data_IF_623351184770
#
_entry.id   IF_623351184770
#
_cell.length_a   1.000
_cell.length_b   1.000
_cell.length_c   1.000
_cell.angle_alpha   90.00
_cell.angle_beta   90.00
_cell.angle_gamma   90.00
#
_symmetry.space_group_name_H-M   'P 1'
#
loop_
_entity.id
_entity.type
_entity.pdbx_description
1 polymer ?
#
# COMPACT_ATOMS: atom_id res chain seq x y z
N UNK A 1 -58.20 -14.35 -22.58
CA UNK A 1 -58.34 -14.66 -20.81
C UNK A 1 -56.93 -15.43 -20.50
N UNK A 2 -55.67 -14.65 -19.99
CA UNK A 2 -54.19 -15.36 -19.78
C UNK A 2 -54.57 -15.03 -18.42
N UNK A 3 -54.24 -16.90 -18.10
CA UNK A 3 -54.76 -17.42 -16.22
C UNK A 3 -53.06 -16.68 -15.55
N UNK A 4 -52.96 -15.94 -14.48
CA UNK A 4 -51.50 -15.52 -14.24
C UNK A 4 -51.31 -17.18 -13.37
N UNK A 5 -50.27 -17.23 -13.46
CA UNK A 5 -49.97 -18.06 -12.70
C UNK A 5 -49.06 -17.60 -11.30
N UNK A 6 -49.22 -18.15 -10.21
CA UNK A 6 -48.21 -17.08 -8.88
C UNK A 6 -47.76 -18.12 -8.34
N UNK A 7 -46.58 -17.41 -8.11
CA UNK A 7 -45.03 -17.87 -7.27
C UNK A 7 -45.49 -19.69 -6.70
N UNK A 8 -46.63 -19.68 -6.19
CA UNK A 8 -47.00 -21.05 -5.31
C UNK A 8 -47.07 -22.48 -6.07
N UNK A 9 -46.62 -22.26 -7.41
CA UNK A 9 -47.46 -23.55 -8.50
C UNK A 9 -46.26 -23.90 -8.80
N UNK A 10 -44.94 -23.36 -8.93
CA UNK A 10 -43.37 -23.78 -9.08
C UNK A 10 -42.57 -24.54 -8.42
N UNK A 11 -43.61 -24.96 -7.05
CA UNK A 11 -42.45 -25.51 -5.65
C UNK A 11 -43.04 -27.20 -5.81
N UNK A 12 -44.19 -27.75 -6.75
CA UNK A 12 -45.18 -28.82 -6.79
C UNK A 12 -44.35 -30.08 -7.85
N UNK A 13 -43.07 -29.95 -8.16
CA UNK A 13 -42.56 -30.87 -8.64
C UNK A 13 -40.89 -31.25 -8.62
N UNK A 14 -40.67 -32.04 -7.46
CA UNK A 14 -39.54 -32.51 -7.63
C UNK A 14 -39.77 -33.53 -6.85
N UNK A 15 -39.26 -34.42 -7.36
CA UNK A 15 -39.42 -36.24 -6.83
C UNK A 15 -38.18 -36.62 -5.91
N UNK A 16 -38.77 -36.78 -4.16
CA UNK A 16 -37.47 -36.76 -3.90
C UNK A 16 -37.16 -38.67 -3.49
N UNK A 17 -35.64 -38.40 -4.37
CA UNK A 17 -34.85 -39.71 -4.60
C UNK A 17 -34.59 -39.43 -3.15
N UNK A 18 -34.55 -40.54 -2.54
CA UNK A 18 -33.86 -41.15 -1.09
C UNK A 18 -32.89 -42.07 -1.84
N UNK A 19 -31.23 -41.43 -1.43
CA UNK A 19 -30.28 -42.06 -2.30
C UNK A 19 -29.54 -41.84 -0.89
N UNK A 20 -29.29 -42.31 0.37
CA UNK A 20 -28.31 -42.35 1.94
C UNK A 20 -27.26 -42.92 1.17
N UNK A 21 -26.21 -42.08 1.44
CA UNK A 21 -24.86 -41.88 1.32
C UNK A 21 -24.10 -42.01 2.68
N UNK A 22 -23.40 -42.75 3.27
CA UNK A 22 -22.89 -42.71 4.42
C UNK A 22 -21.70 -42.15 4.17
N UNK A 23 -21.73 -40.97 4.39
CA UNK A 23 -20.18 -40.13 4.29
C UNK A 23 -19.79 -40.34 5.79
N UNK A 24 -18.68 -40.92 5.71
CA UNK A 24 -17.48 -41.61 6.67
C UNK A 24 -17.20 -40.03 7.33
N UNK A 25 -17.71 -39.72 8.82
CA UNK A 25 -16.79 -38.43 8.95
C UNK A 25 -15.86 -38.62 9.95
N UNK A 26 -14.21 -38.65 9.35
CA UNK A 26 -13.51 -38.74 9.48
C UNK A 26 -12.60 -37.78 9.16
N UNK A 27 -12.94 -36.31 9.90
CA UNK A 27 -12.23 -35.19 9.79
C UNK A 27 -11.32 -35.13 10.86
N UNK A 28 -10.44 -34.39 10.88
CA UNK A 28 -9.61 -34.62 12.14
C UNK A 28 -11.20 -33.18 12.91
N UNK A 29 -10.72 -34.13 14.36
CA UNK A 29 -11.62 -33.18 15.11
C UNK A 29 -10.62 -31.94 15.52
N UNK A 30 -12.03 -30.78 15.77
CA UNK A 30 -11.51 -29.24 16.13
C UNK A 30 -11.53 -29.33 17.26
N UNK A 31 -9.87 -29.30 17.14
CA UNK A 31 -9.43 -29.12 19.00
C UNK A 31 -10.42 -28.06 19.59
N UNK A 32 -11.20 -28.54 21.11
CA UNK A 32 -11.96 -27.66 21.91
C UNK A 32 -10.46 -26.44 21.77
N UNK A 33 -11.64 -24.69 21.67
CA UNK A 33 -10.78 -23.73 22.39
C UNK A 33 -9.97 -23.71 23.78
N UNK A 34 -8.55 -23.52 23.08
CA UNK A 34 -7.77 -23.54 24.34
C UNK A 34 -7.93 -22.57 25.54
N UNK A 35 -8.19 -22.25 26.31
CA UNK A 35 -8.36 -21.22 26.78
C UNK A 35 -7.02 -20.57 26.96
N UNK A 36 -7.16 -19.07 27.12
CA UNK A 36 -6.16 -18.27 26.83
C UNK A 36 -5.19 -18.43 27.94
N UNK A 37 -4.05 -18.50 27.42
CA UNK A 37 -2.98 -18.80 28.44
C UNK A 37 -2.70 -17.35 28.52
N UNK A 38 -2.87 -17.13 29.99
CA UNK A 38 -2.87 -15.79 30.57
C UNK A 38 -1.20 -15.87 31.35
N UNK A 39 -0.17 -15.74 30.79
CA UNK A 39 1.19 -15.48 31.16
C UNK A 39 1.25 -13.89 30.69
N UNK A 40 0.76 -13.36 31.60
CA UNK A 40 1.62 -12.00 31.54
C UNK A 40 3.01 -11.62 32.38
N UNK A 41 3.93 -11.44 31.20
CA UNK A 41 5.30 -11.17 31.75
C UNK A 41 6.39 -11.87 31.14
N UNK A 42 6.13 -12.39 29.90
CA UNK A 42 7.46 -13.06 29.39
C UNK A 42 8.70 -11.69 28.91
N UNK A 43 9.16 -11.99 29.56
CA UNK A 43 10.82 -10.42 29.25
C UNK A 43 10.73 -11.30 27.92
N UNK A 44 10.73 -10.03 26.76
CA UNK A 44 11.10 -10.37 25.73
C UNK A 44 12.74 -10.18 25.86
N UNK A 45 13.65 -10.80 24.93
CA UNK A 45 15.34 -11.04 24.55
C UNK A 45 15.25 -9.96 24.30
N UNK A 46 16.68 -9.26 23.95
CA UNK A 46 17.23 -8.58 23.34
C UNK A 46 17.23 -8.61 21.98
N UNK A 47 16.83 -7.82 21.51
CA UNK A 47 17.16 -7.70 19.72
C UNK A 47 17.36 -6.64 18.76
N UNK A 48 17.80 -7.17 17.23
CA UNK A 48 18.95 -6.11 16.38
C UNK A 48 17.65 -5.33 15.97
N UNK A 49 18.13 -3.76 15.77
CA UNK A 49 17.52 -3.44 14.93
C UNK A 49 18.19 -2.20 14.83
N UNK A 50 17.85 -1.65 12.60
CA UNK A 50 18.13 -0.37 12.50
C UNK A 50 17.98 0.97 13.41
N UNK A 51 18.49 1.42 14.42
CA UNK A 51 18.32 2.65 14.87
C UNK A 51 18.97 3.89 14.46
N UNK A 52 18.07 4.72 13.97
CA UNK A 52 18.25 6.26 13.66
C UNK A 52 18.47 7.45 14.93
N UNK A 53 19.21 7.67 15.07
CA UNK A 53 20.03 8.81 16.57
C UNK A 53 19.87 10.51 15.93
N UNK A 54 20.34 10.55 14.45
CA UNK A 54 20.29 11.29 14.06
C UNK A 54 20.57 11.72 12.79
N UNK A 55 20.70 11.94 11.42
CA UNK A 55 20.66 12.20 10.02
C UNK A 55 21.55 10.32 9.96
N UNK A 56 22.25 9.84 10.52
CA UNK A 56 21.93 8.70 10.55
C UNK A 56 21.68 7.84 11.55
N UNK A 57 21.96 6.33 10.90
CA UNK A 57 21.57 5.10 11.60
C UNK A 57 21.88 4.24 11.76
N UNK A 58 22.14 3.11 12.30
CA UNK A 58 23.36 1.84 12.68
C UNK A 58 22.12 0.76 12.90
N UNK A 59 22.47 -0.34 12.25
CA UNK A 59 21.86 -1.74 13.41
C UNK A 59 22.57 -2.01 14.66
N UNK A 60 21.63 -1.48 15.89
CA UNK A 60 22.05 -2.02 17.12
C UNK A 60 21.46 -2.95 17.97
N UNK A 61 22.29 -3.76 18.76
CA UNK A 61 20.95 -4.65 19.90
C UNK A 61 20.14 -3.40 21.06
N UNK A 62 19.20 -3.44 20.83
CA UNK A 62 18.59 -2.95 21.88
C UNK A 62 17.35 -3.78 22.58
N UNK A 63 17.60 -3.15 24.08
CA UNK A 63 16.57 -4.19 25.66
C UNK A 63 15.32 -3.80 25.25
N UNK A 64 14.14 -4.65 24.63
CA UNK A 64 12.97 -4.08 25.30
C UNK A 64 12.48 -4.01 26.28
N UNK A 65 11.54 -2.97 26.80
CA UNK A 65 10.56 -2.56 27.47
C UNK A 65 9.53 -3.87 27.49
N UNK A 66 8.70 -4.22 28.96
CA UNK A 66 7.57 -5.01 28.87
C UNK A 66 6.08 -4.37 28.43
N UNK A 67 6.28 -5.18 27.82
CA UNK A 67 4.39 -4.73 26.78
C UNK A 67 3.75 -4.25 27.97
N UNK A 68 3.00 -3.36 27.57
CA UNK A 68 1.54 -2.47 28.49
C UNK A 68 0.83 -2.38 27.44
N UNK A 69 -0.59 -2.11 28.36
CA UNK A 69 -1.55 -1.68 27.30
C UNK A 69 -1.94 -2.60 26.47
N UNK A 70 -2.15 -2.22 25.02
CA UNK A 70 -2.47 -2.68 23.80
C UNK A 70 -1.18 -3.03 22.87
N UNK A 71 -0.11 -3.38 23.55
CA UNK A 71 0.95 -3.26 22.52
C UNK A 71 0.79 -5.38 22.53
N UNK A 72 1.57 -5.03 20.87
CA UNK A 72 1.77 -6.40 20.56
C UNK A 72 3.28 -6.77 19.97
N UNK A 73 4.34 -7.40 20.38
CA UNK A 73 5.54 -7.50 19.90
C UNK A 73 5.37 -8.64 18.75
N UNK A 74 5.86 -8.62 17.85
CA UNK A 74 5.98 -9.39 16.51
C UNK A 74 7.37 -9.99 15.94
N UNK A 75 7.33 -10.73 16.37
CA UNK A 75 8.78 -10.88 15.39
C UNK A 75 9.39 -11.25 14.24
N UNK A 76 9.94 -10.55 13.43
CA UNK A 76 9.31 -9.79 12.34
C UNK A 76 10.08 -11.12 11.35
N UNK A 77 9.24 -11.24 9.87
CA UNK A 77 9.67 -12.29 9.10
C UNK A 77 10.12 -11.55 7.81
N UNK A 78 9.46 -10.24 7.67
CA UNK A 78 10.00 -9.52 6.42
C UNK A 78 9.16 -7.78 6.33
N UNK A 79 10.00 -7.72 5.45
CA UNK A 79 9.91 -5.72 5.68
C UNK A 79 10.28 -5.45 4.06
N UNK A 80 9.00 -4.51 3.63
CA UNK A 80 9.55 -4.51 2.23
C UNK A 80 10.12 -2.66 2.68
N UNK A 81 11.40 -2.48 1.50
CA UNK A 81 11.93 -1.55 1.64
C UNK A 81 11.46 -0.42 0.62
N UNK A 82 10.50 0.89 1.74
CA UNK A 82 9.57 1.77 1.17
C UNK A 82 10.76 2.55 0.59
N UNK A 83 10.28 3.69 -0.59
CA UNK A 83 10.88 4.61 -1.11
C UNK A 83 11.34 5.85 -0.15
N UNK A 84 9.98 5.86 0.56
CA UNK A 84 9.32 7.06 1.64
C UNK A 84 10.54 6.71 3.06
N UNK A 85 11.06 5.73 3.18
CA UNK A 85 12.12 5.13 4.17
C UNK A 85 13.36 5.39 3.64
N UNK A 86 13.90 6.03 2.39
CA UNK A 86 14.71 5.81 2.49
C UNK A 86 15.80 6.87 2.77
N UNK A 87 14.87 8.58 3.16
CA UNK A 87 15.98 9.42 4.08
C UNK A 87 15.69 9.62 5.75
N UNK A 88 15.43 8.19 5.70
CA UNK A 88 15.30 7.41 7.38
C UNK A 88 16.53 6.46 7.53
N UNK A 89 17.00 6.08 6.85
CA UNK A 89 18.18 4.93 6.66
C UNK A 89 19.19 5.74 5.80
N UNK A 90 19.13 6.23 4.45
CA UNK A 90 20.23 6.90 3.79
C UNK A 90 20.74 8.08 5.03
N UNK A 91 22.07 7.97 4.91
CA UNK A 91 23.19 9.65 5.69
C UNK A 91 22.38 10.80 4.59
N UNK A 92 20.91 11.15 4.78
CA UNK A 92 20.80 12.43 3.52
C UNK A 92 20.87 13.85 4.21
N UNK A 93 21.39 14.78 4.24
CA UNK A 93 22.29 16.07 4.80
C UNK A 93 20.74 17.13 4.17
N UNK A 94 20.18 16.45 3.20
CA UNK A 94 19.04 17.64 2.80
C UNK A 94 17.50 17.63 3.18
N UNK A 95 17.25 18.73 3.86
CA UNK A 95 15.90 18.42 4.52
C UNK A 95 14.95 17.90 3.48
N UNK A 96 14.45 17.01 3.77
CA UNK A 96 13.31 16.26 2.66
C UNK A 96 12.02 16.60 3.11
N UNK A 97 10.76 17.22 2.59
CA UNK A 97 9.49 17.09 3.55
C UNK A 97 8.58 16.16 2.61
N UNK A 98 8.17 15.35 3.01
CA UNK A 98 7.35 14.72 2.96
C UNK A 98 5.64 14.66 3.11
N UNK A 99 5.08 15.95 2.54
CA UNK A 99 3.63 15.74 2.97
C UNK A 99 3.15 16.18 4.71
N UNK A 100 4.31 16.92 5.50
CA UNK A 100 4.99 17.69 6.92
C UNK A 100 5.77 18.12 6.69
N UNK A 101 6.31 18.49 8.07
CA UNK A 101 6.97 19.82 8.29
C UNK A 101 8.60 18.92 8.02
N UNK A 102 9.58 19.16 7.68
CA UNK A 102 11.06 18.84 7.07
C UNK A 102 11.63 18.31 8.38
N UNK A 103 12.09 16.88 7.97
CA UNK A 103 12.42 15.92 9.13
C UNK A 103 13.61 15.99 9.14
N UNK A 104 13.67 17.09 10.27
CA UNK A 104 15.19 18.06 10.46
C UNK A 104 16.25 16.92 10.69
N UNK A 105 17.51 17.06 10.32
CA UNK A 105 18.81 16.58 10.54
C UNK A 105 19.44 17.06 12.04
N UNK A 106 18.40 17.10 13.18
CA UNK A 106 19.38 17.67 14.48
C UNK A 106 19.33 16.37 15.12
N UNK A 107 20.53 16.30 16.14
CA UNK A 107 20.58 15.34 17.14
C UNK A 107 19.26 14.99 17.86
N UNK A 108 18.52 13.54 17.85
CA UNK A 108 17.32 13.49 18.44
C UNK A 108 17.89 12.74 19.93
N UNK A 109 17.26 13.41 20.70
CA UNK A 109 17.46 12.75 22.71
C UNK A 109 16.91 11.30 22.45
N UNK A 110 16.23 10.39 21.38
CA UNK A 110 16.09 9.48 21.35
C UNK A 110 16.07 8.73 20.04
N UNK A 111 16.22 7.52 19.91
CA UNK A 111 16.76 6.32 19.08
C UNK A 111 14.54 6.14 18.00
N UNK A 112 14.86 5.85 17.21
CA UNK A 112 13.63 5.61 16.14
C UNK A 112 14.61 4.63 15.50
N UNK A 113 13.31 3.75 15.30
CA UNK A 113 13.05 2.35 14.27
C UNK A 113 12.54 3.13 13.15
N UNK A 114 12.95 3.06 11.42
CA UNK A 114 12.25 3.17 10.38
C UNK A 114 11.65 1.60 9.79
N UNK A 115 10.61 1.30 9.23
CA UNK A 115 10.14 0.69 8.31
C UNK A 115 8.79 0.53 9.03
N UNK A 116 7.89 0.18 7.69
CA UNK A 116 6.39 0.77 7.65
C UNK A 116 5.50 -0.44 7.05
N UNK A 117 6.32 -1.22 6.68
CA UNK A 117 5.76 -2.56 5.67
C UNK A 117 6.16 -3.88 5.67
N UNK A 118 6.17 -4.05 7.20
CA UNK A 118 6.30 -5.34 7.67
C UNK A 118 5.35 -6.57 8.11
N UNK A 119 5.32 -7.58 7.84
CA UNK A 119 4.75 -8.93 8.57
C UNK A 119 5.66 -9.73 9.57
N UNK A 120 5.08 -10.25 10.40
CA UNK A 120 5.67 -11.64 10.98
C UNK A 120 4.46 -12.28 12.12
N UNK A 121 5.37 -12.91 13.15
CA UNK A 121 4.10 -13.72 14.10
C UNK A 121 4.19 -13.18 15.11
N UNK A 122 3.19 -13.14 16.05
CA UNK A 122 2.73 -12.60 17.45
C UNK A 122 3.90 -13.42 18.44
N UNK A 123 5.20 -12.68 18.98
CA UNK A 123 5.84 -13.26 20.17
C UNK A 123 4.79 -12.74 21.84
N UNK A 124 4.61 -11.97 21.89
CA UNK A 124 4.22 -10.97 23.09
C UNK A 124 2.92 -10.12 22.95
N UNK A 125 2.20 -10.37 23.84
CA UNK A 125 1.10 -9.43 23.93
C UNK A 125 1.16 -8.53 25.43
N UNK A 126 0.51 -7.31 25.42
CA UNK A 126 0.38 -6.31 26.45
C UNK A 126 -1.36 -7.24 27.05
N UNK A 127 -1.41 -6.82 28.34
CA UNK A 127 -2.12 -7.18 29.29
C UNK A 127 -3.64 -6.63 28.64
N UNK A 128 -4.20 -5.96 27.59
CA UNK A 128 -5.42 -5.08 27.30
C UNK A 128 -5.48 -5.84 26.00
N UNK A 129 -4.51 -6.58 25.45
CA UNK A 129 -4.74 -7.00 23.76
C UNK A 129 -5.81 -7.86 23.75
N UNK A 130 -6.83 -7.82 22.75
CA UNK A 130 -8.09 -8.84 22.34
C UNK A 130 -8.08 -9.03 20.74
N UNK A 131 -7.52 -8.35 20.25
CA UNK A 131 -7.76 -8.89 18.72
C UNK A 131 -6.60 -10.04 17.86
N UNK A 132 -5.19 -10.23 18.53
CA UNK A 132 -4.71 -11.02 18.33
C UNK A 132 -4.77 -12.00 19.48
N UNK A 133 -3.45 -13.00 19.16
CA UNK A 133 -3.01 -14.07 20.61
C UNK A 133 -1.49 -14.41 19.65
N UNK A 134 -0.58 -14.97 20.60
CA UNK A 134 0.58 -15.19 20.27
C UNK A 134 0.52 -16.81 19.65
N UNK A 135 1.26 -16.81 18.37
CA UNK A 135 1.53 -17.41 17.29
C UNK A 135 0.58 -17.01 16.03
N UNK A 136 0.08 -15.93 16.36
CA UNK A 136 -1.00 -15.61 14.87
C UNK A 136 -0.08 -15.02 14.04
N UNK A 137 0.32 -14.83 12.54
CA UNK A 137 0.64 -14.61 11.55
C UNK A 137 -0.08 -12.82 11.20
N UNK A 138 0.79 -12.01 11.28
CA UNK A 138 -0.08 -10.63 11.09
C UNK A 138 0.82 -9.74 9.67
N UNK A 139 0.19 -8.82 9.24
CA UNK A 139 0.89 -7.92 8.54
C UNK A 139 0.25 -6.64 9.48
N UNK A 140 1.42 -6.36 9.89
CA UNK A 140 1.49 -4.74 10.68
C UNK A 140 1.20 -3.42 9.17
N UNK A 141 -0.26 -2.92 9.34
CA UNK A 141 -0.41 -2.01 8.43
C UNK A 141 -0.09 -0.82 8.79
N UNK A 142 -0.04 -0.01 7.52
CA UNK A 142 0.76 1.36 7.63
C UNK A 142 -0.21 2.34 8.09
N UNK A 143 -2.02 2.02 8.26
CA UNK A 143 -3.24 2.51 8.98
C UNK A 143 -3.23 1.54 9.85
N UNK A 144 -3.71 3.02 11.60
CA UNK A 144 -4.68 1.48 12.38
C UNK A 144 -5.78 1.90 11.61
N UNK A 145 -6.56 0.31 12.09
CA UNK A 145 -7.62 0.40 12.49
C UNK A 145 -8.58 0.03 13.33
N UNK A 146 -8.97 1.02 14.25
CA UNK A 146 -9.80 1.02 15.61
C UNK A 146 -11.37 0.16 15.86
N UNK A 147 -11.46 0.78 14.75
CA UNK A 147 -13.41 0.73 14.42
C UNK A 147 -14.62 1.03 15.45
N UNK A 148 -13.81 1.70 16.22
CA UNK A 148 -14.63 2.67 17.25
C UNK A 148 -14.55 4.00 17.03
N UNK A 149 -13.41 4.79 16.48
CA UNK A 149 -13.71 6.32 16.15
C UNK A 149 -14.25 6.74 15.04
N UNK A 150 -14.70 7.84 15.05
CA UNK A 150 -15.71 8.35 13.77
C UNK A 150 -15.24 8.29 12.94
N UNK A 151 -13.98 8.34 12.27
CA UNK A 151 -13.30 8.23 10.93
C UNK A 151 -13.74 6.74 10.43
N UNK A 152 -13.71 5.73 11.59
CA UNK A 152 -13.98 3.92 11.28
C UNK A 152 -15.23 3.80 11.04
N UNK A 153 -16.17 4.58 12.03
CA UNK A 153 -17.77 4.16 12.24
C UNK A 153 -18.48 4.63 10.43
N UNK A 154 -17.44 5.79 10.13
CA UNK A 154 -18.06 6.25 8.55
C UNK A 154 -17.55 5.52 7.53
N UNK A 155 -16.57 4.95 7.56
CA UNK A 155 -16.05 3.82 6.63
C UNK A 155 -14.78 4.58 6.09
N UNK A 156 -14.56 5.47 6.57
CA UNK A 156 -12.75 6.10 6.65
C UNK A 156 -11.93 5.45 7.33
N UNK A 157 -11.27 4.15 7.25
CA UNK A 157 -10.79 3.86 8.11
C UNK A 157 -9.30 4.12 7.71
N UNK A 158 -8.67 4.46 6.35
CA UNK A 158 -7.52 5.16 5.99
C UNK A 158 -7.33 6.64 7.07
N UNK A 159 -8.31 7.30 7.55
CA UNK A 159 -7.82 8.13 8.69
C UNK A 159 -8.36 7.79 9.92
N UNK A 160 -8.21 6.86 11.00
CA UNK A 160 -8.39 6.03 12.07
C UNK A 160 -7.29 7.38 12.66
N UNK A 161 -8.26 7.87 13.79
CA UNK A 161 -7.57 8.37 15.34
C UNK A 161 -6.72 7.88 16.04
N UNK A 162 -6.62 6.98 15.80
CA UNK A 162 -5.51 6.35 16.29
C UNK A 162 -4.04 6.46 15.50
N UNK A 163 -4.39 6.81 14.62
CA UNK A 163 -3.06 7.18 13.73
C UNK A 163 -2.13 8.43 14.59
N UNK A 164 -2.76 9.47 15.19
CA UNK A 164 -1.86 10.10 15.56
C UNK A 164 -1.74 9.92 17.23
N UNK A 165 -1.42 8.64 17.61
CA UNK A 165 -1.49 8.12 19.10
C UNK A 165 -0.12 8.92 18.95
N UNK A 166 0.58 9.19 20.15
CA UNK A 166 1.56 9.48 20.64
C UNK A 166 2.81 8.48 20.50
N UNK A 167 4.03 8.68 20.49
CA UNK A 167 5.03 7.74 20.32
C UNK A 167 5.00 6.95 21.81
N UNK A 168 5.66 6.01 21.44
CA UNK A 168 5.83 5.03 22.85
C UNK A 168 7.42 4.55 22.90
N UNK A 169 7.58 4.65 23.88
CA UNK A 169 9.34 3.88 24.40
C UNK A 169 9.07 2.43 24.48
N UNK A 170 9.61 2.27 23.89
CA UNK A 170 9.62 0.53 23.60
C UNK A 170 10.75 0.11 23.96
N UNK A 171 11.80 0.23 23.75
CA UNK A 171 13.03 -0.21 24.21
C UNK A 171 14.43 0.56 24.92
N UNK A 172 15.56 0.62 24.78
CA UNK A 172 16.77 1.48 25.38
C UNK A 172 18.00 0.65 24.89
N UNK A 173 18.75 1.80 24.53
CA UNK A 173 20.43 1.03 23.77
C UNK A 173 21.04 1.02 25.90
N UNK A 174 22.26 0.06 24.62
CA UNK A 174 23.43 -0.33 25.67
C UNK A 174 23.78 0.71 26.59
N UNK A 175 23.87 2.20 25.92
CA UNK A 175 23.83 3.78 26.60
C UNK A 175 22.78 4.22 27.59
N UNK A 176 21.40 3.82 27.39
CA UNK A 176 20.41 3.72 28.14
C UNK A 176 19.35 5.02 27.35
N UNK A 177 20.28 5.68 26.31
CA UNK A 177 19.25 6.03 25.23
C UNK A 177 17.53 5.36 24.51
N UNK A 178 16.68 6.14 25.15
CA UNK A 178 15.41 5.62 24.57
C UNK A 178 15.39 5.62 23.55
N UNK A 179 14.43 4.17 22.87
CA UNK A 179 14.03 4.00 21.33
C UNK A 179 12.74 4.06 21.39
N UNK A 180 11.96 4.78 21.13
CA UNK A 180 10.46 5.43 20.57
C UNK A 180 10.12 4.99 19.53
N UNK A 181 8.72 4.27 19.68
CA UNK A 181 7.88 4.09 18.15
C UNK A 181 6.46 5.01 18.05
N UNK A 182 6.83 5.02 17.10
CA UNK A 182 5.14 5.69 16.38
C UNK A 182 3.83 5.13 17.12
N UNK A 183 2.89 5.35 17.50
CA UNK A 183 1.80 4.87 18.21
C UNK A 183 0.68 4.47 16.89
N UNK A 184 0.76 5.40 16.42
CA UNK A 184 -0.42 4.75 15.61
C UNK A 184 -0.16 5.25 13.52
N UNK A 185 0.81 6.04 13.21
CA UNK A 185 1.43 6.30 11.42
C UNK A 185 2.70 6.48 11.69
N UNK A 186 3.19 6.31 10.81
CA UNK A 186 4.52 6.64 9.89
C UNK A 186 5.20 5.33 10.75
N UNK A 187 6.51 5.24 11.17
CA UNK A 187 7.56 4.23 11.16
C UNK A 187 6.92 3.55 12.08
N UNK A 188 6.88 1.69 11.80
CA UNK A 188 6.46 0.69 12.74
C UNK A 188 7.78 -0.34 13.15
N UNK A 189 8.86 0.07 13.04
CA UNK A 189 9.98 -0.73 13.49
C UNK A 189 10.00 -1.71 12.52
N UNK A 190 9.95 -1.59 11.88
CA UNK A 190 10.01 -3.00 10.43
C UNK A 190 11.56 -3.43 10.36
N UNK A 191 12.12 -2.31 10.54
CA UNK A 191 14.00 -2.83 10.11
C UNK A 191 14.17 -3.27 11.50
N UNK A 192 13.63 -4.22 11.93
CA UNK A 192 14.06 -4.77 13.45
C UNK A 192 13.73 -6.16 13.53
N UNK A 193 14.56 -6.89 14.25
CA UNK A 193 13.94 -8.34 14.54
C UNK A 193 12.72 -8.91 14.81
N UNK A 194 12.13 -7.48 15.73
CA UNK A 194 11.25 -7.41 16.29
C UNK A 194 10.28 -6.15 16.83
N UNK A 195 8.99 -6.11 16.10
CA UNK A 195 8.19 -4.69 15.95
C UNK A 195 7.61 -5.12 16.88
N UNK A 196 7.46 -3.90 18.07
CA UNK A 196 6.21 -3.42 18.91
C UNK A 196 5.37 -2.15 18.56
N UNK A 197 4.44 -3.07 18.11
CA UNK A 197 3.14 -1.96 17.72
C UNK A 197 1.96 -1.74 18.73
N UNK A 198 0.93 -0.91 18.35
CA UNK A 198 -0.44 -1.11 18.86
C UNK A 198 -1.51 -2.37 18.22
N UNK A 199 -2.43 -3.06 18.74
CA UNK A 199 -2.91 -4.55 18.12
C UNK A 199 -3.58 -3.90 16.82
N UNK A 200 -4.20 -2.27 17.00
CA UNK A 200 -4.98 -1.61 15.88
C UNK A 200 -4.05 -1.90 14.53
N UNK A 201 -3.09 -1.83 14.80
CA UNK A 201 -2.21 -2.15 13.62
C UNK A 201 -1.79 -3.81 13.11
N UNK A 202 -2.29 -4.05 13.72
CA UNK A 202 -2.03 -6.41 13.61
C UNK A 202 -3.40 -6.70 12.48
N UNK A 203 -2.72 -7.31 11.60
CA UNK A 203 -4.23 -7.87 10.95
C UNK A 203 -3.46 -9.46 10.83
N UNK A 204 -4.47 -10.27 11.53
CA UNK A 204 -4.13 -11.65 11.11
C UNK A 204 -4.29 -12.25 9.89
N UNK A 205 -3.54 -12.69 9.16
CA UNK A 205 -3.43 -13.40 7.86
C UNK A 205 -3.14 -15.21 8.03
N UNK A 206 -4.04 -15.79 7.37
CA UNK A 206 -3.91 -17.67 7.28
C UNK A 206 -4.14 -18.03 5.99
N UNK A 207 -2.51 -17.61 5.75
CA UNK A 207 -1.78 -18.28 4.45
C UNK A 207 -0.35 -18.86 4.65
N UNK A 208 0.15 -19.51 4.08
CA UNK A 208 1.51 -20.70 3.86
C UNK A 208 2.21 -19.15 2.48
N UNK A 209 1.82 -18.29 2.15
CA UNK A 209 2.21 -17.62 1.80
C UNK A 209 3.70 -17.33 1.74
N UNK A 210 4.80 -17.29 1.06
CA UNK A 210 6.57 -16.37 1.28
C UNK A 210 6.29 -15.09 1.59
N UNK A 211 6.97 -15.28 2.95
CA UNK A 211 6.82 -13.68 4.01
C UNK A 211 7.27 -12.76 3.33
N UNK A 212 8.18 -13.02 1.65
CA UNK A 212 8.78 -11.86 0.70
C UNK A 212 7.39 -11.44 0.06
N UNK A 213 6.85 -12.32 -0.72
CA UNK A 213 5.67 -12.05 -1.24
C UNK A 213 4.64 -11.10 -0.71
N UNK A 214 4.18 -11.34 0.79
CA UNK A 214 3.24 -10.74 1.81
C UNK A 214 3.87 -9.28 1.99
N UNK A 215 5.35 -9.17 1.74
CA UNK A 215 5.71 -7.82 2.51
C UNK A 215 5.43 -6.51 1.67
N UNK A 216 4.89 -6.86 0.65
CA UNK A 216 4.25 -5.47 -0.16
C UNK A 216 3.19 -4.97 0.25
N UNK A 217 2.31 -6.11 0.70
CA UNK A 217 0.90 -5.37 1.28
C UNK A 217 0.60 -4.32 2.34
N UNK A 218 1.73 -4.32 3.29
CA UNK A 218 1.43 -3.54 4.03
C UNK A 218 0.96 -1.65 3.61
N UNK A 219 1.87 -1.68 2.79
CA UNK A 219 1.96 -0.38 1.81
C UNK A 219 1.65 -0.02 0.51
N UNK A 220 2.91 -0.44 -0.23
CA UNK A 220 2.24 -0.08 -1.80
C UNK A 220 1.60 -1.21 -2.25
N UNK A 221 1.30 -2.36 -1.78
CA UNK A 221 0.39 -3.42 -2.65
C UNK A 221 -0.92 -3.32 -2.16
N UNK A 222 -1.28 -2.40 -1.29
CA UNK A 222 -2.24 -2.32 -0.28
C UNK A 222 -3.17 -0.68 -0.84
N UNK A 223 -1.77 0.11 -1.44
CA UNK A 223 -2.27 1.66 -1.87
C UNK A 223 -2.56 1.60 -3.13
N UNK A 224 -1.67 0.59 -4.10
CA UNK A 224 -2.22 0.19 -5.27
C UNK A 224 -3.59 -0.20 -5.81
N UNK A 225 -3.97 -1.29 -4.99
CA UNK A 225 -4.93 -2.39 -5.35
C UNK A 225 -6.31 -1.39 -4.88
N UNK A 226 -5.83 -0.47 -3.01
CA UNK A 226 -7.17 0.24 -2.79
C UNK A 226 -7.97 1.30 -3.62
N UNK A 227 -6.40 1.88 -4.48
CA UNK A 227 -7.05 2.65 -5.50
C UNK A 227 -8.18 2.48 -6.41
N UNK A 228 -8.24 1.59 -7.27
CA UNK A 228 -8.78 0.71 -7.92
C UNK A 228 -9.68 0.08 -7.71
N UNK A 229 -9.78 -0.78 -6.17
CA UNK A 229 -10.71 -1.60 -5.67
C UNK A 229 -11.60 -0.85 -4.64
N UNK A 230 -11.34 0.04 -3.93
CA UNK A 230 -12.05 0.60 -2.31
C UNK A 230 -11.86 2.05 -2.55
N UNK A 231 -11.01 3.20 -3.45
CA UNK A 231 -11.55 4.64 -2.97
C UNK A 231 -11.95 4.96 -4.20
N UNK A 232 -11.81 4.77 -5.38
CA UNK A 232 -12.95 4.98 -6.57
C UNK A 232 -12.56 3.37 -7.32
N UNK A 233 -13.53 2.34 -7.16
CA UNK A 233 -13.45 1.22 -7.95
C UNK A 233 -13.95 1.16 -9.15
N UNK A 234 -12.91 0.98 -10.19
CA UNK A 234 -12.38 0.91 -11.75
C UNK A 234 -13.83 0.17 -12.17
N UNK A 235 -14.66 0.35 -13.15
CA UNK A 235 -15.67 0.13 -13.37
C UNK A 235 -15.12 -0.92 -14.46
N UNK A 236 -15.80 -1.93 -14.91
CA UNK A 236 -15.53 -3.14 -15.99
C UNK A 236 -15.79 -2.43 -17.37
N UNK A 237 -14.36 -2.38 -18.66
CA UNK A 237 -14.93 -1.38 -19.55
C UNK A 237 -14.35 -0.19 -19.68
N UNK A 238 -13.48 0.23 -18.58
CA UNK A 238 -13.22 1.43 -18.53
C UNK A 238 -11.95 1.84 -19.02
N UNK A 239 -11.35 3.21 -19.26
CA UNK A 239 -9.85 3.49 -20.03
C UNK A 239 -9.28 3.42 -18.82
N UNK A 240 -8.53 3.09 -18.46
CA UNK A 240 -7.21 3.88 -16.96
C UNK A 240 -6.01 4.14 -17.65
N UNK A 241 -5.35 5.66 -17.02
CA UNK A 241 -4.07 5.89 -17.04
C UNK A 241 -3.83 5.84 -15.87
N UNK A 242 -2.02 5.66 -15.99
CA UNK A 242 -1.58 5.00 -15.03
C UNK A 242 -0.26 6.10 -15.04
N UNK A 243 0.12 7.31 -14.26
CA UNK A 243 1.54 7.41 -14.11
C UNK A 243 2.09 7.19 -12.97
N UNK A 244 3.49 6.56 -13.39
CA UNK A 244 4.47 5.47 -12.99
C UNK A 244 4.57 4.46 -12.55
N UNK A 245 5.63 3.32 -12.40
CA UNK A 245 5.62 1.86 -12.63
C UNK A 245 6.38 2.00 -11.10
N UNK A 246 6.37 2.22 -10.06
CA UNK A 246 6.62 1.85 -9.14
C UNK A 246 5.95 0.78 -8.86
N UNK A 247 5.85 0.30 -7.25
CA UNK A 247 5.12 -0.83 -6.65
C UNK A 247 3.82 0.05 -6.74
N UNK A 248 3.43 1.20 -6.26
CA UNK A 248 1.91 1.36 -5.98
C UNK A 248 1.64 1.13 -7.74
N UNK A 249 2.22 2.07 -8.74
CA UNK A 249 1.31 2.14 -9.88
C UNK A 249 1.39 0.59 -10.53
N UNK A 250 2.77 -0.26 -10.19
CA UNK A 250 2.24 -1.56 -10.94
C UNK A 250 0.94 -2.05 -9.75
N UNK A 251 0.78 -2.23 -8.74
CA UNK A 251 -0.24 -2.63 -8.14
C UNK A 251 -1.60 -2.19 -8.50
N UNK A 252 -1.81 -0.96 -8.60
CA UNK A 252 -2.66 -0.88 -9.48
C UNK A 252 -3.12 -0.89 -10.54
N UNK A 253 -1.75 -0.99 -12.03
CA UNK A 253 -2.25 -1.58 -13.05
C UNK A 253 -2.79 -3.26 -12.86
N UNK A 254 -2.37 -4.19 -11.92
CA UNK A 254 -2.97 -5.23 -11.33
C UNK A 254 -4.56 -4.94 -10.81
N UNK A 255 -4.78 -3.88 -10.09
CA UNK A 255 -5.98 -3.95 -9.63
C UNK A 255 -6.57 -3.39 -10.67
N UNK A 256 -6.71 -2.57 -11.78
CA UNK A 256 -7.39 -2.10 -12.65
C UNK A 256 -7.83 -3.65 -13.85
N UNK A 257 -6.84 -4.00 -13.98
CA UNK A 257 -7.30 -5.54 -14.52
C UNK A 257 -7.97 -6.82 -13.65
N UNK A 258 -7.97 -6.79 -12.75
CA UNK A 258 -8.93 -7.63 -11.72
C UNK A 258 -10.30 -6.92 -11.64
N UNK A 259 -10.50 -5.83 -11.84
CA UNK A 259 -11.35 -5.03 -12.13
C UNK A 259 -12.15 -5.12 -13.25
N UNK A 260 -11.52 -5.54 -14.66
CA UNK A 260 -11.97 -5.63 -15.61
C UNK A 260 -11.35 -4.36 -16.84
N UNK A 261 -11.09 -3.22 -16.34
CA UNK A 261 -10.76 -2.10 -17.15
C UNK A 261 -10.38 -2.71 -18.67
N UNK A 262 -10.97 -1.84 -19.64
CA UNK A 262 -11.04 -2.27 -20.91
C UNK A 262 -9.60 -1.89 -21.53
N UNK A 263 -8.82 -1.12 -21.20
CA UNK A 263 -7.66 -0.54 -21.34
C UNK A 263 -7.38 -0.05 -20.07
N UNK A 264 -5.17 -0.28 -20.02
CA UNK A 264 -4.83 0.30 -19.08
C UNK A 264 -3.11 0.70 -19.35
N UNK A 265 -3.27 2.19 -19.33
CA UNK A 265 -2.26 2.95 -20.11
C UNK A 265 -1.17 3.02 -18.75
N UNK A 266 0.07 2.69 -18.93
CA UNK A 266 1.12 3.48 -17.79
C UNK A 266 1.99 3.71 -18.60
N UNK A 267 2.63 5.13 -17.95
CA UNK A 267 3.57 6.34 -18.40
C UNK A 267 4.20 5.93 -17.19
N UNK A 268 5.39 6.04 -17.64
CA UNK A 268 6.98 5.31 -16.79
C UNK A 268 8.08 5.94 -17.91
N UNK A 269 9.04 6.56 -17.51
CA UNK A 269 10.42 6.51 -18.19
C UNK A 269 11.21 5.58 -18.35
N UNK A 270 11.25 4.50 -16.91
CA UNK A 270 12.54 3.57 -17.23
C UNK A 270 11.67 2.35 -17.79
N UNK A 271 12.33 1.77 -19.15
CA UNK A 271 12.03 0.76 -20.17
C UNK A 271 11.92 -0.63 -19.11
N UNK A 272 12.60 -1.03 -18.11
CA UNK A 272 12.19 -2.15 -17.32
C UNK A 272 11.23 -2.20 -16.91
N UNK A 273 10.68 -0.77 -15.89
CA UNK A 273 9.41 -0.75 -15.18
C UNK A 273 8.55 -0.93 -16.44
N UNK A 274 8.48 -0.26 -17.29
CA UNK A 274 7.09 -0.46 -18.58
C UNK A 274 7.34 -1.71 -18.67
N UNK A 275 8.27 -2.18 -19.41
CA UNK A 275 8.02 -3.72 -19.59
C UNK A 275 7.52 -4.82 -18.82
N UNK A 276 7.57 -4.58 -17.45
CA UNK A 276 7.18 -5.71 -15.93
C UNK A 276 5.61 -5.00 -15.78
N UNK A 277 4.94 -3.38 -16.22
CA UNK A 277 3.72 -2.96 -15.93
C UNK A 277 3.16 -3.97 -17.76
N UNK A 278 3.43 -4.18 -18.55
CA UNK A 278 2.89 -5.05 -19.81
C UNK A 278 2.80 -6.20 -19.17
N UNK A 279 3.61 -7.02 -18.87
CA UNK A 279 3.39 -8.20 -18.13
C UNK A 279 2.71 -8.67 -17.12
N UNK A 280 2.17 -7.41 -16.17
CA UNK A 280 1.38 -7.58 -15.13
C UNK A 280 -0.09 -6.92 -15.61
N UNK A 281 -0.64 -6.60 -16.86
CA UNK A 281 -1.77 -6.51 -17.68
C UNK A 281 -1.96 -4.91 -18.14
N UNK A 282 -0.37 -4.06 -17.96
CA UNK A 282 -1.06 -3.04 -18.52
C UNK A 282 -1.51 -3.69 -20.69
N UNK A 283 -1.90 -2.41 -21.06
CA UNK A 283 -2.04 -2.70 -22.65
C UNK A 283 -1.58 -1.97 -23.52
N UNK A 284 -0.88 -0.66 -22.58
CA UNK A 284 0.01 -0.15 -23.51
C UNK A 284 0.88 0.70 -21.97
N UNK A 285 2.12 0.89 -22.32
CA UNK A 285 2.87 1.59 -21.78
C UNK A 285 4.02 2.43 -22.81
N UNK A 286 4.25 3.84 -22.00
CA UNK A 286 4.82 4.78 -22.54
C UNK A 286 5.30 5.42 -22.03
N UNK A 287 6.76 6.05 -22.89
CA UNK A 287 7.71 7.03 -22.31
C UNK A 287 7.46 8.45 -22.29
N UNK A 288 7.51 9.35 -21.11
CA UNK A 288 7.06 10.58 -21.27
C UNK A 288 8.24 11.27 -21.73
N UNK A 289 9.16 10.53 -21.67
CA UNK A 289 10.48 11.50 -22.62
C UNK A 289 10.87 11.32 -23.97
N UNK A 290 9.80 10.90 -24.79
CA UNK A 290 10.19 10.65 -26.06
C UNK A 290 9.35 12.22 -26.49
N UNK A 291 8.08 12.90 -25.76
CA UNK A 291 7.35 13.89 -26.48
C UNK A 291 6.81 14.68 -25.61
N UNK A 292 7.07 15.07 -24.84
CA UNK A 292 6.66 15.42 -22.76
C UNK A 292 5.74 16.38 -23.76
N UNK A 293 5.47 17.43 -24.61
CA UNK A 293 4.45 18.58 -25.09
C UNK A 293 3.22 18.00 -25.77
N UNK A 294 3.21 16.69 -26.35
CA UNK A 294 2.12 15.63 -27.11
C UNK A 294 1.74 14.84 -26.21
N UNK A 295 2.38 14.05 -25.47
CA UNK A 295 2.32 13.15 -24.25
C UNK A 295 0.22 13.28 -24.06
N UNK A 296 -0.23 14.27 -23.38
CA UNK A 296 -1.86 14.34 -23.20
C UNK A 296 -2.34 14.12 -24.65
N UNK A 297 -2.37 14.84 -25.63
CA UNK A 297 -3.11 14.75 -26.16
C UNK A 297 -2.59 13.10 -27.18
N UNK A 298 -1.74 12.68 -26.67
CA UNK A 298 -1.68 11.19 -27.22
C UNK A 298 -2.40 10.20 -26.52
N UNK A 299 -2.47 10.02 -24.96
CA UNK A 299 -2.95 9.73 -23.78
C UNK A 299 -4.58 9.50 -24.21
N UNK A 300 -5.15 11.04 -25.00
CA UNK A 300 -6.57 11.11 -25.14
C UNK A 300 -7.29 10.65 -26.51
N UNK A 301 -5.97 10.11 -27.61
CA UNK A 301 -6.25 9.77 -28.65
C UNK A 301 -6.04 8.15 -28.49
N UNK A 302 -5.63 7.62 -27.56
CA UNK A 302 -5.59 6.12 -26.98
C UNK A 302 -6.68 5.70 -26.52
N UNK A 303 -7.39 6.61 -25.92
CA UNK A 303 -8.43 6.49 -25.35
C UNK A 303 -9.67 6.51 -25.48
N UNK A 304 -9.79 6.70 -26.96
CA UNK A 304 -10.99 7.09 -28.13
C UNK A 304 -11.56 5.90 -28.42
N UNK A 305 -13.02 6.25 -27.68
CA UNK A 305 -14.03 4.92 -28.04
C UNK A 305 -14.34 4.80 -29.47
N UNK A 306 -15.33 4.13 -30.13
CA UNK A 306 -15.81 3.95 -31.18
C UNK A 306 -17.06 4.88 -31.28
N UNK A 307 -17.66 5.59 -30.14
CA UNK A 307 -18.94 6.28 -30.02
C UNK A 307 -18.20 7.73 -30.33
N UNK A 308 -16.56 8.07 -29.39
CA UNK A 308 -16.28 9.18 -29.90
C UNK A 308 -16.11 9.37 -30.90
N UNK A 309 -16.15 9.05 -32.02
CA UNK A 309 -15.98 8.90 -33.19
C UNK A 309 -16.82 9.81 -34.09
N UNK A 310 -17.85 9.43 -33.78
CA UNK A 310 -19.73 9.84 -34.31
C UNK A 310 -20.12 11.18 -33.53
N UNK A 311 -19.25 11.50 -32.39
CA UNK A 311 -19.71 12.48 -32.03
C UNK A 311 -18.87 13.68 -31.59
N UNK A 312 -17.41 13.25 -32.13
CA UNK A 312 -16.09 14.41 -31.92
C UNK A 312 -16.62 15.85 -32.32
N UNK A 313 -17.54 15.76 -33.89
CA UNK A 313 -17.61 16.69 -34.62
C UNK A 313 -17.80 18.21 -33.58
N UNK A 314 -17.06 18.87 -34.01
CA UNK A 314 -17.16 20.26 -33.22
C UNK A 314 -16.65 20.48 -31.33
N UNK A 315 -17.01 19.88 -31.03
CA UNK A 315 -17.07 19.92 -29.27
C UNK A 315 -15.58 19.31 -28.69
N UNK A 316 -14.84 19.41 -29.90
CA UNK A 316 -13.48 18.98 -29.05
C UNK A 316 -13.06 18.13 -28.46
N UNK A 317 -12.32 17.68 -28.78
CA UNK A 317 -10.88 16.88 -27.36
C UNK A 317 -11.21 16.94 -26.46
N UNK A 318 -11.75 18.01 -25.38
CA UNK A 318 -11.76 17.82 -23.88
C UNK A 318 -12.67 17.01 -23.52
N UNK A 319 -13.67 16.38 -23.92
CA UNK A 319 -14.42 15.33 -23.27
C UNK A 319 -14.09 14.17 -23.47
N UNK A 320 -13.13 13.29 -24.09
CA UNK A 320 -12.46 12.57 -24.33
C UNK A 320 -10.83 12.47 -24.02
N UNK A 321 -11.06 11.50 -23.12
CA UNK A 321 -10.19 10.84 -22.07
C UNK A 321 -9.91 9.34 -21.49
N UNK A 322 -9.24 9.18 -20.54
CA UNK A 322 -9.64 7.95 -19.73
C UNK A 322 -10.78 8.17 -18.41
N UNK A 323 -10.98 6.98 -18.38
CA UNK A 323 -12.43 7.54 -17.20
C UNK A 323 -11.66 7.79 -16.00
N UNK A 324 -10.56 7.09 -15.55
CA UNK A 324 -9.53 6.97 -14.33
C UNK A 324 -8.26 7.52 -14.61
N UNK A 325 -7.56 7.69 -14.25
CA UNK A 325 -6.29 8.75 -13.83
C UNK A 325 -6.13 8.98 -12.83
N UNK A 326 -4.74 7.83 -12.58
CA UNK A 326 -4.05 7.52 -11.27
C UNK A 326 -2.45 7.86 -11.44
N UNK A 327 -2.32 8.84 -10.29
CA UNK A 327 -1.23 9.35 -10.32
C UNK A 327 -0.19 8.81 -9.26
N UNK A 328 0.61 8.18 -9.60
CA UNK A 328 1.40 7.04 -8.67
C UNK A 328 2.96 7.49 -8.64
N UNK A 329 3.86 8.53 -9.50
CA UNK A 329 5.49 8.36 -9.57
C UNK A 329 5.72 9.10 -8.61
N UNK A 330 5.31 10.03 -7.89
CA UNK A 330 5.83 11.07 -6.90
C UNK A 330 6.83 11.75 -6.78
N UNK A 331 7.59 12.45 -6.58
CA UNK A 331 8.28 13.42 -6.61
C UNK A 331 9.94 13.07 -6.28
N UNK A 332 10.65 13.78 -6.90
CA UNK A 332 11.92 13.14 -7.04
C UNK A 332 13.31 13.83 -5.75
N UNK A 333 12.94 13.00 -4.53
CA UNK A 333 14.07 13.49 -3.40
C UNK A 333 15.21 13.06 -3.78
N UNK A 334 15.84 12.22 -4.96
CA UNK A 334 17.20 11.33 -5.16
C UNK A 334 17.09 11.15 -6.67
N UNK A 335 17.94 12.07 -6.98
CA UNK A 335 18.51 11.95 -8.16
C UNK A 335 18.53 10.03 -8.87
N UNK A 336 18.09 10.20 -9.67
CA UNK A 336 17.89 8.49 -10.05
C UNK A 336 19.21 8.07 -10.62
N UNK A 337 20.17 6.99 -10.68
CA UNK A 337 20.98 6.37 -12.10
C UNK A 337 20.16 6.23 -12.75
N UNK A 338 18.84 5.03 -12.82
CA UNK A 338 18.49 4.64 -13.67
C UNK A 338 18.32 6.20 -14.54
N UNK A 339 16.76 5.71 -16.14
CA UNK A 339 16.44 7.20 -16.30
C UNK A 339 15.65 8.25 -15.62
N UNK A 340 16.19 9.46 -16.48
CA UNK A 340 15.41 10.17 -15.55
C UNK A 340 14.09 10.89 -15.93
N UNK A 341 13.18 11.19 -15.41
CA UNK A 341 11.85 11.47 -15.83
C UNK A 341 12.24 13.25 -16.47
N UNK A 342 11.31 13.96 -17.14
CA UNK A 342 11.42 15.23 -17.10
C UNK A 342 11.66 16.23 -16.05
N UNK A 343 10.63 15.52 -15.27
CA UNK A 343 10.40 16.70 -14.05
C UNK A 343 11.00 16.05 -12.63
N UNK A 344 12.18 16.74 -12.19
CA UNK A 344 12.62 16.20 -10.85
C UNK A 344 12.18 16.51 -9.65
N UNK A 345 10.66 17.28 -9.66
CA UNK A 345 9.91 17.76 -8.29
C UNK A 345 8.65 16.62 -8.08
N UNK A 346 8.48 16.01 -9.66
CA UNK A 346 7.22 15.51 -10.12
C UNK A 346 5.98 15.71 -10.12
N UNK A 347 5.86 17.19 -9.78
CA UNK A 347 4.81 18.15 -9.96
C UNK A 347 4.26 18.14 -11.96
N UNK A 348 5.21 17.95 -12.35
CA UNK A 348 4.74 17.74 -14.21
C UNK A 348 3.56 16.81 -13.99
N UNK A 349 4.26 15.50 -13.45
CA UNK A 349 3.18 14.12 -13.85
C UNK A 349 2.04 14.77 -12.88
N UNK A 350 1.07 14.93 -12.23
CA UNK A 350 0.38 15.65 -11.20
C UNK A 350 -0.23 16.46 -12.02
N UNK A 351 0.26 17.84 -12.96
CA UNK A 351 -0.22 18.44 -13.82
C UNK A 351 -0.78 18.24 -15.46
N UNK A 352 0.01 16.81 -15.21
CA UNK A 352 -0.25 16.07 -17.07
C UNK A 352 -1.48 15.16 -16.68
N UNK A 353 -1.47 14.59 -15.09
CA UNK A 353 -2.59 13.39 -14.95
C UNK A 353 -4.09 14.57 -14.82
N UNK A 354 -4.14 15.94 -14.30
CA UNK A 354 -4.78 16.65 -14.11
C UNK A 354 -5.54 16.91 -15.44
N UNK A 355 -4.46 17.35 -16.39
CA UNK A 355 -4.69 18.37 -17.50
C UNK A 355 -5.72 17.02 -18.81
N UNK A 356 -5.07 15.45 -18.79
CA UNK A 356 -5.62 14.24 -19.05
C UNK A 356 -6.74 13.84 -18.63
N UNK A 357 -7.02 13.90 -17.66
CA UNK A 357 -8.84 13.70 -16.89
C UNK A 357 -9.67 14.45 -17.32
N UNK A 358 -10.47 14.20 -18.25
CA UNK A 358 -11.55 14.52 -18.75
C UNK A 358 -13.21 14.95 -17.64
N UNK A 359 -13.91 15.60 -18.44
CA UNK A 359 -14.94 16.05 -17.79
C UNK A 359 -15.48 14.52 -17.26
N UNK A 360 -16.02 14.45 -15.91
CA UNK A 360 -17.08 13.33 -15.57
C UNK A 360 -15.65 12.16 -15.22
N UNK A 361 -14.27 12.40 -15.32
CA UNK A 361 -13.45 11.07 -15.31
C UNK A 361 -13.37 11.70 -13.50
N UNK A 362 -12.47 10.78 -13.00
CA UNK A 362 -11.45 10.35 -11.70
C UNK A 362 -10.05 10.48 -11.58
N UNK A 363 -9.75 11.38 -11.43
CA UNK A 363 -8.41 11.70 -10.75
C UNK A 363 -7.72 10.82 -9.55
N UNK A 364 -7.56 10.24 -9.39
CA UNK A 364 -6.81 9.20 -8.07
C UNK A 364 -5.30 10.18 -7.43
N UNK A 365 -5.07 10.44 -6.34
CA UNK A 365 -3.51 10.64 -6.21
C UNK A 365 -3.53 9.96 -4.97
N UNK A 366 -2.07 9.18 -4.71
CA UNK A 366 -1.51 8.99 -3.32
C UNK A 366 -0.19 9.29 -3.05
N UNK A 367 0.58 9.46 -4.20
CA UNK A 367 2.35 9.91 -4.21
C UNK A 367 2.25 11.20 -3.50
N UNK A 368 3.57 10.65 -2.65
CA UNK A 368 4.19 11.37 -1.97
C UNK A 368 5.38 12.06 -2.18
N UNK A 369 6.05 12.79 -1.50
CA UNK A 369 7.45 13.25 -1.53
C UNK A 369 7.60 14.60 -2.26
N UNK A 370 6.54 15.24 -2.72
CA UNK A 370 6.59 16.46 -3.12
C UNK A 370 7.69 17.70 -2.18
N UNK A 371 8.03 18.26 -2.59
CA UNK A 371 8.77 19.62 -1.99
C UNK A 371 7.56 20.44 -1.40
N UNK A 372 8.28 20.48 -0.31
CA UNK A 372 7.09 21.95 1.10
C UNK A 372 6.43 22.47 -0.34
N UNK A 373 7.78 23.29 -0.99
CA UNK A 373 6.57 24.77 -1.92
C UNK A 373 6.06 24.18 -3.07
N UNK A 374 6.37 22.95 -3.45
CA UNK A 374 5.19 22.61 -4.48
C UNK A 374 3.83 22.78 -4.83
N UNK A 375 3.83 23.41 -5.39
CA UNK A 375 2.44 23.97 -6.03
C UNK A 375 1.80 23.50 -7.73
N UNK A 376 0.48 23.05 -7.13
CA UNK A 376 0.08 22.46 -8.97
C UNK A 376 -1.00 23.70 -8.71
N UNK A 377 -1.07 23.93 -10.20
CA UNK A 377 -2.13 25.47 -10.65
C UNK A 377 -3.27 24.73 -11.34
N UNK A 378 -4.30 25.07 -10.70
CA UNK A 378 -5.46 24.53 -12.04
C UNK A 378 -6.30 25.94 -12.20
N UNK A 379 -6.88 26.12 -13.47
CA UNK A 379 -7.18 26.88 -14.05
C UNK A 379 -8.32 26.95 -13.68
N UNK A 380 -9.23 28.07 -12.58
CA UNK A 380 -10.27 28.36 -11.61
C UNK A 380 -11.52 27.33 -11.89
N UNK A 381 -11.73 28.39 -13.15
CA UNK A 381 -12.93 27.64 -14.52
C UNK A 381 -13.14 26.14 -14.19
N UNK A 382 -11.73 25.53 -14.30
CA UNK A 382 -11.86 23.78 -14.81
C UNK A 382 -12.59 23.78 -13.39
N UNK A 383 -11.66 23.99 -12.58
CA UNK A 383 -11.68 23.19 -11.25
C UNK A 383 -13.06 23.34 -10.35
N UNK A 384 -13.88 24.43 -11.13
CA UNK A 384 -14.91 24.79 -10.36
C UNK A 384 -16.47 23.71 -10.98
N UNK A 385 -16.41 24.40 -12.21
CA UNK A 385 -17.23 23.58 -13.28
C UNK A 385 -17.00 22.90 -13.87
N UNK A 386 -15.71 22.22 -13.96
CA UNK A 386 -15.37 21.00 -14.80
C UNK A 386 -15.82 19.77 -14.42
N UNK A 387 -16.70 19.46 -13.65
CA UNK A 387 -17.71 18.18 -13.55
C UNK A 387 -16.03 16.34 -13.38
N UNK A 388 -14.71 17.49 -12.98
CA UNK A 388 -13.72 16.45 -12.25
C UNK A 388 -13.84 15.42 -10.97
N UNK A 389 -13.79 14.41 -10.65
CA UNK A 389 -13.85 13.77 -9.35
C UNK A 389 -12.16 14.08 -9.02
N UNK A 390 -11.71 14.40 -7.75
CA UNK A 390 -10.41 14.34 -7.43
C UNK A 390 -10.76 13.62 -5.52
N UNK A 391 -9.66 12.50 -5.87
CA UNK A 391 -9.58 11.48 -5.21
C UNK A 391 -8.25 11.61 -4.52
N UNK A 392 -8.08 11.86 -3.24
CA UNK A 392 -6.90 12.12 -2.87
C UNK A 392 -6.81 11.30 -1.64
N UNK A 393 -6.04 10.02 -1.45
CA UNK A 393 -5.68 9.57 -0.17
C UNK A 393 -4.86 8.93 0.02
N UNK A 394 -3.84 8.77 1.15
CA UNK A 394 -2.98 7.63 1.59
C UNK A 394 -3.49 6.79 1.57
N UNK A 395 -2.31 5.36 0.95
CA UNK A 395 -2.69 4.36 1.01
C UNK A 395 -3.81 3.56 0.56
N UNK A 396 -4.54 4.30 -0.47
CA UNK A 396 -5.45 3.97 -1.50
C UNK A 396 -7.24 3.50 -0.75
N UNK A 397 -7.05 4.72 0.22
CA UNK A 397 -8.69 4.27 1.34
C UNK A 397 -8.76 2.81 2.14
N UNK A 398 -7.93 2.09 2.04
CA UNK A 398 -8.31 0.73 2.20
C UNK A 398 -8.36 1.16 3.59
N UNK A 399 -9.43 -0.09 3.92
CA UNK A 399 -9.88 -0.38 5.06
C UNK A 399 -8.74 -2.02 5.77
N UNK A 400 -7.88 -1.56 6.42
CA UNK A 400 -6.79 -2.97 6.42
C UNK A 400 -6.94 -4.29 6.91
N UNK A 401 -8.06 -4.00 7.73
CA UNK A 401 -8.48 -5.67 8.27
C UNK A 401 -9.51 -5.98 7.48
N UNK A 402 -10.55 -5.28 6.85
CA UNK A 402 -11.05 -6.07 5.54
C UNK A 402 -10.15 -6.70 4.52
N UNK A 403 -9.38 -5.32 3.96
CA UNK A 403 -8.83 -5.93 2.68
C UNK A 403 -7.08 -6.43 2.15
N UNK A 404 -6.89 -5.93 3.67
CA UNK A 404 -5.56 -7.15 3.43
C UNK A 404 -5.69 -9.03 3.57
N UNK A 405 -6.65 -8.87 4.02
CA UNK A 405 -6.73 -10.60 3.85
C UNK A 405 -7.44 -10.96 2.38
N UNK A 406 -8.38 -10.13 2.27
CA UNK A 406 -8.68 -9.80 0.28
C UNK A 406 -7.41 -10.14 -0.78
N UNK A 407 -6.34 -9.36 -0.12
CA UNK A 407 -5.76 -8.98 -0.92
C UNK A 407 -4.84 -10.27 -0.88
N UNK A 408 -4.36 -11.05 -0.12
CA UNK A 408 -4.28 -12.18 0.35
C UNK A 408 -4.21 -13.55 -0.45
N UNK A 409 -5.60 -13.41 -0.76
CA UNK A 409 -6.44 -14.34 -1.54
C UNK A 409 -6.60 -14.01 -2.86
N UNK A 410 -6.08 -12.83 -3.11
CA UNK A 410 -5.61 -12.14 -4.63
C UNK A 410 -4.31 -12.88 -5.10
N UNK A 411 -3.57 -12.84 -4.22
CA UNK A 411 -2.03 -13.35 -3.99
C UNK A 411 -2.00 -15.33 -4.28
N UNK A 412 -3.52 -15.52 -3.43
CA UNK A 412 -3.50 -17.23 -3.64
C UNK A 412 -3.96 -17.77 -4.70
N UNK A 413 -4.89 -16.78 -5.21
CA UNK A 413 -5.13 -17.22 -6.77
C UNK A 413 -5.00 -16.86 -8.04
N UNK A 414 -2.99 -16.10 -8.01
CA UNK A 414 -2.75 -15.92 -8.93
C UNK A 414 -3.32 -14.18 -9.43
N UNK A 415 -4.15 -13.81 -8.64
CA UNK A 415 -4.51 -12.71 -9.55
C UNK A 415 -3.95 -10.92 -9.18
N UNK A 416 -3.26 -11.49 -8.14
CA UNK A 416 -2.08 -10.38 -7.91
C UNK A 416 -0.83 -11.24 -7.64
N UNK A 417 0.25 -10.53 -8.83
CA UNK A 417 1.42 -11.57 -8.53
C UNK A 417 2.49 -10.36 -8.10
N UNK A 418 2.31 -10.54 -6.65
CA UNK A 418 3.23 -9.88 -5.50
C UNK A 418 4.87 -10.79 -6.03
N UNK A 419 4.98 -11.49 -6.27
CA UNK A 419 6.23 -12.13 -6.26
C UNK A 419 6.89 -11.49 -7.58
N UNK A 420 6.59 -11.34 -8.47
CA UNK A 420 6.87 -10.20 -9.69
C UNK A 420 7.43 -8.81 -9.45
N UNK A 421 6.31 -8.28 -8.08
CA UNK A 421 7.23 -7.27 -7.80
C UNK A 421 8.30 -6.99 -6.77
N UNK A 422 8.72 -8.02 -6.26
CA UNK A 422 10.33 -8.54 -5.12
C UNK A 422 11.07 -8.97 -5.81
N UNK A 423 12.02 -8.16 -6.50
CA UNK A 423 13.53 -7.81 -7.43
C UNK A 423 14.91 -8.13 -6.44
N UNK A 424 14.69 -8.02 -5.21
CA UNK A 424 15.57 -8.09 -4.45
C UNK A 424 15.55 -8.59 -2.61
N UNK A 425 16.12 -9.27 -2.16
CA UNK A 425 16.11 -9.85 -0.66
C UNK A 425 17.58 -9.22 -0.39
N UNK A 426 17.29 -8.45 1.01
CA UNK A 426 18.33 -8.31 1.85
C UNK A 426 18.22 -9.18 3.64
N UNK A 427 19.78 -8.83 3.86
CA UNK A 427 19.60 -8.94 5.80
C UNK A 427 19.10 -7.28 5.88
N UNK A 428 19.12 -7.54 7.58
CA UNK A 428 19.40 -6.53 7.95
C UNK A 428 20.42 -5.49 8.10
N UNK A 429 21.47 -6.08 7.99
CA UNK A 429 22.68 -5.36 8.01
C UNK A 429 22.46 -4.61 6.11
N UNK A 430 22.38 -5.08 5.34
CA UNK A 430 22.79 -4.49 4.35
C UNK A 430 21.53 -3.63 3.94
N UNK A 431 20.64 -3.09 5.33
CA UNK A 431 19.75 -1.99 4.64
C UNK A 431 19.81 -0.96 4.07
N UNK A 432 21.09 -0.31 3.93
CA UNK A 432 21.62 0.94 3.33
C UNK A 432 21.51 0.61 2.13
N UNK A 433 21.93 -0.77 1.25
CA UNK A 433 22.46 -1.28 0.27
C UNK A 433 21.04 -0.98 -0.32
N UNK A 434 20.29 -2.34 0.22
CA UNK A 434 18.39 -2.21 -0.27
C UNK A 434 17.93 -0.60 -0.41
N UNK A 435 17.98 0.64 0.72
CA UNK A 435 17.52 1.54 -0.02
C UNK A 435 18.43 2.68 -0.98
N UNK A 436 19.28 2.02 -1.17
CA UNK A 436 20.13 2.29 -2.32
C UNK A 436 19.81 2.07 -3.67
N UNK A 437 19.62 0.87 -3.88
CA UNK A 437 18.65 0.31 -4.68
C UNK A 437 17.19 1.13 -5.22
N UNK A 438 16.72 0.56 -4.36
CA UNK A 438 15.29 2.00 -4.30
C UNK A 438 15.42 3.06 -4.59
N UNK A 439 16.51 3.94 -4.19
CA UNK A 439 16.65 5.60 -5.11
C UNK A 439 16.94 5.50 -6.21
N UNK A 440 18.39 4.44 -6.36
CA UNK A 440 18.87 4.57 -7.69
C UNK A 440 17.71 3.92 -8.98
N UNK A 441 16.56 3.65 -7.98
CA UNK A 441 15.47 3.02 -9.17
C UNK A 441 16.02 1.68 -9.98
N UNK A 442 16.97 0.73 -9.61
CA UNK A 442 17.30 -0.18 -10.14
C UNK A 442 16.71 -1.26 -10.21
N UNK A 443 15.82 -1.63 -9.44
CA UNK A 443 14.47 -2.60 -8.68
C UNK A 443 13.32 -1.69 -8.99
N UNK A 444 12.58 -3.15 -8.36
CA UNK A 444 11.06 -2.46 -8.19
C UNK A 444 10.95 -2.67 -7.05
N UNK A 445 10.89 -3.35 -5.82
CA UNK A 445 10.93 -3.77 -4.61
C UNK A 445 12.08 -4.83 -3.93
N UNK A 446 13.18 -4.26 -3.31
CA UNK A 446 13.58 -5.20 -2.20
C UNK A 446 12.90 -5.24 -1.27
N UNK A 447 13.13 -6.38 -0.13
CA UNK A 447 12.32 -6.98 1.11
C UNK A 447 13.64 -7.18 1.72
N UNK A 448 13.74 -7.04 3.28
CA UNK A 448 14.16 -7.43 4.63
C UNK A 448 14.31 -8.40 4.88
N UNK A 449 14.77 -9.33 5.27
CA UNK A 449 14.43 -10.68 5.49
C UNK A 449 15.20 -10.96 7.03
N UNK A 450 14.32 -11.58 7.46
CA UNK A 450 14.87 -11.99 9.30
C UNK A 450 15.22 -13.57 9.50
N UNK A 451 16.32 -13.91 9.44
CA UNK A 451 16.44 -15.39 9.99
C UNK A 451 15.60 -15.64 11.09
#
# INVERSE_FOLDING_TARGET
>A
MAKHTTRRDILKGVPAAAGGMLISANGPALSAPRKPSTTGGSTLSPYRAFVRRSLTGAVETITPKPLTGRQVAVRTQACFVDYSNARLVLDYSRPVTVGGPPVGGGPRPTGMIPGDSNLGVVEAIGPQVQSVKVGDRVVIAVTAECGRCHNCLRGRADRCATFDSPAMEIATLADGTPVVQQGGGGGKGGFAEMSIVNEELCVPIFTDLPSTELAILPCAGTTGLGLTMTLAPVDAGSNVVIFGAGPVGLSAVQGARIQGAHQIIVVEPIAARRTLALKLGATAAIDPNIDTDTLVPRLREMCKGPTDRIFAGAAGSRSIGPDFVIEASGGDHFPPKAEKGPDPTGILAVQQAWDLCPPGGHLLTTAVGYPADAKVSFPAGIFTNGSKTVHSSQYGGSHSRRDIPRYVRLIEKGLFDAKSLVTSVYSLDQIKEAHQETVDRTGIAGVITFA
#
